data_IF_869155008833
#
_entry.id   IF_869155008833
#
_cell.length_a   1.000
_cell.length_b   1.000
_cell.length_c   1.000
_cell.angle_alpha   90.00
_cell.angle_beta   90.00
_cell.angle_gamma   90.00
#
_symmetry.space_group_name_H-M   'P 1'
#
loop_
_entity.id
_entity.type
_entity.pdbx_description
1 polymer ?
#
# COMPACT_ATOMS: atom_id res chain seq x y z
N UNK A 1 -68.85 -6.07 7.07
CA UNK A 1 -68.14 -7.13 8.53
C UNK A 1 -66.93 -6.26 9.02
N UNK A 2 -67.20 -5.34 10.55
CA UNK A 2 -68.45 -5.25 11.45
C UNK A 2 -67.43 -5.67 12.52
N UNK A 3 -67.27 -5.14 13.71
CA UNK A 3 -67.20 -5.44 14.93
C UNK A 3 -64.78 -5.43 15.53
N UNK A 4 -65.06 -4.31 16.13
CA UNK A 4 -64.57 -3.96 17.52
C UNK A 4 -65.53 -4.47 18.31
N UNK A 5 -64.96 -5.21 19.54
CA UNK A 5 -65.27 -4.80 20.88
C UNK A 5 -64.29 -4.06 21.70
N UNK A 6 -65.03 -2.78 22.19
CA UNK A 6 -64.36 -2.26 23.76
C UNK A 6 -64.58 -2.75 25.07
N UNK A 7 -64.10 -2.99 25.44
CA UNK A 7 -64.26 -3.13 27.32
C UNK A 7 -63.11 -3.17 27.63
N UNK A 8 -63.51 -2.67 28.91
CA UNK A 8 -64.19 -1.71 29.88
C UNK A 8 -63.23 -1.62 31.26
N UNK A 9 -63.46 -0.24 31.67
CA UNK A 9 -63.80 0.47 32.83
C UNK A 9 -62.55 0.51 33.68
N UNK A 10 -62.05 1.56 34.48
CA UNK A 10 -61.72 2.60 35.22
C UNK A 10 -60.79 1.91 36.65
N UNK A 11 -59.96 3.22 36.90
CA UNK A 11 -59.65 3.15 38.63
C UNK A 11 -58.29 2.95 38.70
N UNK A 12 -57.68 3.29 39.45
CA UNK A 12 -57.07 4.75 40.21
C UNK A 12 -55.98 4.39 40.85
N UNK A 13 -55.20 5.68 40.59
CA UNK A 13 -54.50 6.72 42.36
C UNK A 13 -52.50 6.47 42.46
N UNK A 14 -52.10 6.87 41.96
CA UNK A 14 -50.44 7.39 42.72
C UNK A 14 -49.45 6.13 42.81
N UNK A 15 -48.37 6.42 43.07
CA UNK A 15 -47.54 7.45 43.38
C UNK A 15 -46.22 7.64 42.53
N UNK A 16 -45.45 8.98 42.28
CA UNK A 16 -44.36 9.53 41.91
C UNK A 16 -43.39 8.74 42.32
N UNK A 17 -42.50 8.57 41.34
CA UNK A 17 -40.75 7.72 41.63
C UNK A 17 -39.84 8.36 40.44
N UNK A 18 -39.15 9.44 41.04
CA UNK A 18 -37.91 10.11 40.90
C UNK A 18 -37.49 9.26 39.19
N UNK A 19 -37.20 10.07 38.54
CA UNK A 19 -36.42 10.25 36.93
C UNK A 19 -35.04 10.27 37.66
N UNK A 20 -34.04 9.19 37.40
CA UNK A 20 -32.77 9.28 37.42
C UNK A 20 -32.35 9.31 35.86
N UNK A 21 -31.29 9.82 35.31
CA UNK A 21 -30.74 10.89 34.70
C UNK A 21 -29.66 9.73 34.13
N UNK A 22 -29.82 9.26 32.93
CA UNK A 22 -28.78 8.11 32.43
C UNK A 22 -27.93 9.29 31.46
N UNK A 23 -26.64 8.94 31.89
CA UNK A 23 -25.66 9.65 31.19
C UNK A 23 -25.37 8.89 29.63
N UNK A 24 -24.82 10.16 28.56
CA UNK A 24 -24.58 9.35 27.36
C UNK A 24 -23.11 8.87 27.36
N UNK A 25 -23.56 7.71 27.08
CA UNK A 25 -22.02 6.61 27.11
C UNK A 25 -21.15 7.50 25.74
N UNK A 26 -20.04 8.08 25.65
CA UNK A 26 -19.36 8.72 24.57
C UNK A 26 -19.06 7.15 23.91
N UNK A 27 -18.75 7.43 22.83
CA UNK A 27 -18.89 6.55 21.36
C UNK A 27 -17.21 6.25 21.79
N UNK A 28 -16.55 4.89 21.70
CA UNK A 28 -15.31 4.16 21.63
C UNK A 28 -13.74 5.22 20.52
N UNK A 29 -13.44 5.91 21.31
CA UNK A 29 -11.97 6.46 20.69
C UNK A 29 -11.05 5.36 20.13
N UNK A 30 -11.66 5.22 18.73
CA UNK A 30 -9.63 4.34 18.13
C UNK A 30 -9.13 5.54 17.85
N UNK A 31 -7.96 5.59 17.90
CA UNK A 31 -6.97 6.13 17.50
C UNK A 31 -6.16 5.41 16.45
N UNK A 32 -5.53 6.01 15.10
CA UNK A 32 -4.29 5.67 14.25
C UNK A 32 -4.85 5.78 12.92
N UNK A 33 -4.61 6.57 12.40
CA UNK A 33 -3.51 7.22 11.05
C UNK A 33 -4.41 7.24 9.67
N UNK A 34 -5.07 7.96 9.49
CA UNK A 34 -5.40 9.04 8.48
C UNK A 34 -4.35 9.96 8.46
N UNK A 35 -2.76 9.15 7.64
CA UNK A 35 -1.95 9.55 7.02
C UNK A 35 -2.52 10.47 6.01
N UNK A 36 -3.06 11.06 5.98
CA UNK A 36 -2.93 12.02 4.76
C UNK A 36 -1.67 12.46 4.00
N UNK A 37 -1.62 11.61 3.58
CA UNK A 37 0.13 12.50 2.61
C UNK A 37 -0.22 13.36 1.53
N UNK A 38 -0.60 14.55 2.05
CA UNK A 38 -0.79 15.93 1.51
C UNK A 38 0.10 15.47 0.33
N UNK A 39 -0.93 15.54 -1.25
CA UNK A 39 -0.51 15.84 -2.08
C UNK A 39 0.58 16.36 -2.89
N UNK A 40 1.69 16.90 -2.49
CA UNK A 40 2.52 17.38 -3.04
C UNK A 40 2.77 16.49 -4.19
N UNK A 41 2.27 16.98 -5.26
CA UNK A 41 2.49 16.57 -6.89
C UNK A 41 4.08 15.91 -7.17
N UNK A 42 4.64 15.37 -6.52
CA UNK A 42 5.60 14.64 -6.91
C UNK A 42 5.27 13.70 -7.72
N UNK A 43 5.70 13.77 -9.29
CA UNK A 43 5.35 12.63 -10.27
C UNK A 43 5.66 11.17 -9.79
N UNK A 44 4.80 10.71 -9.31
CA UNK A 44 5.42 9.19 -8.35
C UNK A 44 5.46 8.60 -10.42
N UNK A 45 6.54 7.84 -10.08
CA UNK A 45 6.12 6.46 -10.92
C UNK A 45 5.04 5.19 -10.74
N UNK A 46 4.20 5.61 -11.33
CA UNK A 46 2.62 4.86 -11.49
C UNK A 46 3.03 3.02 -11.63
N UNK A 47 2.70 2.37 -10.84
CA UNK A 47 2.17 0.50 -11.30
C UNK A 47 1.44 0.16 -12.09
N UNK A 48 1.49 -0.38 -13.46
CA UNK A 48 0.41 -0.95 -14.34
C UNK A 48 0.01 -2.38 -13.33
N UNK A 49 -0.07 -2.37 -12.60
CA UNK A 49 -1.11 -3.30 -11.82
C UNK A 49 -2.03 -2.81 -10.73
N UNK A 50 -1.41 -1.90 -9.71
CA UNK A 50 -2.06 -1.62 -8.82
C UNK A 50 -2.57 -0.10 -8.95
N UNK A 51 -2.20 0.79 -10.46
CA UNK A 51 -2.42 2.11 -10.56
C UNK A 51 -2.57 3.10 -9.42
N UNK A 52 -1.10 2.79 -9.18
CA UNK A 52 -1.08 3.79 -7.50
C UNK A 52 -0.01 3.96 -7.74
N UNK A 53 1.16 4.95 -6.60
CA UNK A 53 2.41 5.21 -6.88
C UNK A 53 3.28 3.97 -6.01
N UNK A 54 4.15 3.48 -7.01
CA UNK A 54 4.67 2.19 -6.89
C UNK A 54 5.72 1.87 -6.35
N UNK A 55 4.99 0.82 -5.19
CA UNK A 55 5.93 0.74 -3.99
C UNK A 55 7.28 0.12 -3.94
N UNK A 56 8.41 0.48 -4.05
CA UNK A 56 9.90 -0.45 -4.13
C UNK A 56 9.47 -0.27 -5.93
N UNK A 57 9.84 0.27 -6.37
CA UNK A 57 9.18 0.24 -8.03
C UNK A 57 10.60 -0.15 -8.95
N UNK A 58 9.76 -1.54 -9.61
CA UNK A 58 10.85 -2.19 -10.13
C UNK A 58 10.01 -1.66 -12.01
N UNK A 59 11.52 -1.92 -13.16
CA UNK A 59 11.23 -1.81 -14.30
C UNK A 59 11.89 -3.15 -14.84
N UNK A 60 10.59 -3.77 -15.72
CA UNK A 60 11.33 -5.10 -16.27
C UNK A 60 12.26 -4.49 -17.91
N UNK A 61 12.64 -5.59 -18.43
CA UNK A 61 13.56 -4.99 -19.71
C UNK A 61 12.79 -4.72 -20.52
N UNK A 62 11.86 -4.72 -20.66
CA UNK A 62 10.49 -4.22 -21.91
C UNK A 62 10.17 -3.09 -21.44
N UNK A 63 10.59 -2.00 -20.00
CA UNK A 63 10.53 -0.83 -19.49
C UNK A 63 9.15 -0.85 -19.02
N UNK A 64 8.42 -1.61 -18.83
CA UNK A 64 6.89 -1.67 -18.25
C UNK A 64 7.55 -1.46 -16.75
N UNK A 65 6.67 -0.47 -15.86
CA UNK A 65 6.86 -0.15 -14.30
C UNK A 65 5.83 -0.77 -13.38
N UNK A 66 6.21 -1.28 -12.05
CA UNK A 66 5.34 -2.01 -11.50
C UNK A 66 5.88 -1.99 -9.63
N UNK A 67 4.95 -2.30 -9.12
CA UNK A 67 5.54 -2.44 -7.50
C UNK A 67 6.17 -3.85 -7.75
N UNK A 68 7.47 -4.24 -6.77
CA UNK A 68 8.38 -5.25 -6.53
C UNK A 68 6.81 -6.47 -6.12
N UNK A 69 6.12 -6.18 -5.23
CA UNK A 69 4.94 -7.10 -4.79
C UNK A 69 3.79 -7.18 -5.97
N UNK A 70 3.29 -6.50 -6.67
CA UNK A 70 2.43 -6.36 -7.46
C UNK A 70 3.14 -7.39 -8.52
N UNK A 71 4.41 -7.14 -9.24
CA UNK A 71 5.01 -8.77 -10.29
C UNK A 71 5.51 -9.49 -10.33
N UNK A 72 5.50 -9.59 -8.28
CA UNK A 72 5.75 -10.92 -7.97
C UNK A 72 4.78 -12.09 -7.86
N UNK A 73 3.77 -11.11 -7.33
CA UNK A 73 2.43 -11.81 -7.55
C UNK A 73 1.87 -12.20 -8.91
N UNK A 74 2.21 -11.74 -9.99
CA UNK A 74 1.57 -11.89 -11.32
C UNK A 74 2.89 -12.96 -11.61
N UNK A 75 3.93 -13.12 -11.36
CA UNK A 75 5.05 -13.85 -12.11
C UNK A 75 4.90 -15.57 -11.20
N UNK A 76 4.30 -15.25 -10.16
CA UNK A 76 4.02 -16.95 -9.21
C UNK A 76 2.81 -17.48 -9.48
N UNK A 77 1.85 -16.77 -10.24
CA UNK A 77 1.03 -17.24 -10.98
C UNK A 77 0.48 -17.25 -12.40
N UNK A 78 1.53 -16.61 -12.98
CA UNK A 78 1.74 -16.82 -14.43
C UNK A 78 2.58 -17.98 -14.47
N UNK A 79 2.40 -18.83 -15.22
CA UNK A 79 3.45 -19.96 -15.93
C UNK A 79 4.32 -19.73 -16.78
N UNK A 80 3.65 -18.48 -17.44
CA UNK A 80 4.60 -18.29 -18.39
C UNK A 80 5.64 -17.17 -18.35
N UNK A 81 6.11 -16.20 -17.11
CA UNK A 81 7.04 -15.42 -17.06
C UNK A 81 6.72 -14.32 -17.83
N UNK A 82 5.95 -13.55 -18.30
CA UNK A 82 5.48 -12.90 -19.07
C UNK A 82 5.30 -11.42 -18.67
N UNK A 83 5.25 -10.10 -19.42
CA UNK A 83 4.97 -8.93 -18.32
C UNK A 83 3.72 -8.74 -19.07
N UNK A 84 2.75 -8.31 -18.12
CA UNK A 84 1.10 -7.92 -17.96
C UNK A 84 0.94 -7.16 -19.35
N UNK A 85 1.94 -6.18 -19.58
CA UNK A 85 1.22 -5.01 -20.73
C UNK A 85 2.15 -5.73 -21.95
N UNK A 86 2.99 -5.99 -22.43
CA UNK A 86 3.23 -6.36 -23.32
C UNK A 86 4.24 -7.47 -24.46
N UNK A 87 3.77 -8.56 -23.06
CA UNK A 87 4.09 -10.18 -22.62
C UNK A 87 5.52 -10.31 -22.92
N UNK A 88 6.21 -9.73 -22.94
CA UNK A 88 7.99 -9.08 -22.98
C UNK A 88 8.34 -10.04 -22.29
N UNK A 89 9.16 -11.62 -21.90
CA UNK A 89 9.86 -12.20 -20.65
C UNK A 89 10.26 -11.57 -19.42
N UNK A 90 9.67 -11.84 -18.74
CA UNK A 90 10.20 -10.93 -17.41
C UNK A 90 10.20 -12.26 -16.51
N UNK A 91 11.60 -12.48 -15.79
CA UNK A 91 11.76 -13.53 -14.55
C UNK A 91 12.24 -12.56 -13.15
N UNK A 92 11.87 -12.89 -12.01
CA UNK A 92 12.21 -12.48 -10.83
C UNK A 92 13.86 -11.46 -10.74
N UNK A 93 14.68 -12.81 -11.40
CA UNK A 93 15.77 -11.66 -11.70
C UNK A 93 15.94 -11.06 -12.58
N UNK A 94 15.06 -10.66 -13.47
CA UNK A 94 15.80 -9.74 -14.86
C UNK A 94 14.39 -8.79 -14.88
N UNK A 95 14.77 -8.34 -13.93
CA UNK A 95 13.51 -6.69 -13.09
C UNK A 95 15.07 -6.02 -12.62
N UNK A 96 14.69 -4.50 -12.70
CA UNK A 96 15.88 -3.49 -12.55
C UNK A 96 15.04 -2.33 -11.53
N UNK A 97 15.94 -2.41 -10.55
CA UNK A 97 15.55 -1.36 -9.20
C UNK A 97 15.38 0.22 -9.68
N UNK A 98 14.73 0.41 -9.53
CA UNK A 98 13.85 2.35 -9.66
C UNK A 98 14.54 2.62 -8.08
N UNK A 99 15.65 3.79 -8.05
CA UNK A 99 15.83 4.40 -6.81
C UNK A 99 15.42 5.99 -7.21
N UNK A 100 13.81 6.59 -6.91
CA UNK A 100 14.16 7.80 -7.25
C UNK A 100 14.12 8.81 -6.37
N UNK A 101 14.15 10.11 -6.49
CA UNK A 101 14.14 11.65 -5.46
C UNK A 101 12.63 11.18 -4.82
N UNK A 102 12.09 11.57 -3.51
CA UNK A 102 10.73 11.70 -3.36
C UNK A 102 10.73 10.85 -2.20
N UNK A 103 10.88 9.97 -1.48
CA UNK A 103 10.24 8.89 -0.83
C UNK A 103 10.54 8.75 0.78
N UNK A 104 10.06 8.63 1.34
CA UNK A 104 10.02 8.75 3.02
C UNK A 104 10.59 7.46 3.70
N UNK A 105 10.83 6.31 2.67
CA UNK A 105 11.35 4.91 3.66
C UNK A 105 11.73 4.25 2.20
N UNK A 106 13.29 3.88 2.73
CA UNK A 106 14.32 3.14 2.47
C UNK A 106 13.56 1.97 1.29
N UNK A 107 13.59 1.81 0.17
CA UNK A 107 12.93 0.70 -0.70
C UNK A 107 13.49 -0.53 -0.73
N UNK A 108 14.60 -0.13 0.09
CA UNK A 108 15.42 -2.01 0.37
C UNK A 108 14.76 -2.26 1.59
N UNK A 109 13.64 -1.92 2.46
CA UNK A 109 13.43 -2.77 3.49
C UNK A 109 12.40 -3.53 3.21
N UNK A 110 12.09 -5.01 3.46
CA UNK A 110 11.54 -6.03 2.98
C UNK A 110 10.28 -6.11 3.87
N UNK A 111 9.26 -6.58 3.83
CA UNK A 111 7.75 -6.93 4.07
C UNK A 111 8.13 -8.12 4.05
N UNK A 112 7.45 -8.60 5.38
CA UNK A 112 7.73 -10.30 5.55
C UNK A 112 7.45 -11.11 4.89
N UNK A 113 6.44 -11.05 3.99
CA UNK A 113 6.00 -11.67 2.68
C UNK A 113 6.61 -11.83 1.16
N UNK A 114 7.60 -10.70 1.11
CA UNK A 114 8.13 -10.69 -0.04
C UNK A 114 9.41 -11.23 -0.09
N UNK A 115 10.04 -12.05 -1.47
CA UNK A 115 11.31 -12.08 -1.33
C UNK A 115 12.26 -10.82 -1.38
N UNK A 116 13.99 -10.41 -0.52
CA UNK A 116 14.30 -9.59 -1.01
C UNK A 116 14.68 -9.33 -2.83
N UNK A 117 14.80 -8.17 -2.65
CA UNK A 117 14.96 -7.63 -4.53
C UNK A 117 16.22 -7.70 -4.73
N UNK A 118 15.83 -8.26 -6.05
CA UNK A 118 17.34 -8.38 -6.70
C UNK A 118 18.48 -7.31 -6.58
N UNK A 119 19.79 -7.67 -6.27
CA UNK A 119 20.42 -6.26 -6.20
C UNK A 119 20.98 -6.47 -7.29
N UNK A 120 21.20 -4.60 -7.28
CA UNK A 120 21.46 -3.84 -9.02
C UNK A 120 22.79 -4.51 -9.35
N UNK A 121 23.02 -5.23 -10.77
CA UNK A 121 24.34 -5.09 -11.22
C UNK A 121 24.85 -4.02 -11.81
N UNK A 122 26.25 -3.53 -10.78
CA UNK A 122 26.92 -2.54 -11.40
C UNK A 122 28.36 -2.98 -11.62
N UNK A 123 28.25 -3.14 -13.09
CA UNK A 123 30.07 -3.59 -12.97
C UNK A 123 30.81 -2.51 -12.20
N UNK A 124 31.75 -2.88 -11.78
CA UNK A 124 32.82 -2.16 -11.01
C UNK A 124 33.40 -1.22 -11.93
N UNK A 125 33.45 -0.08 -11.67
CA UNK A 125 34.23 0.70 -12.63
C UNK A 125 35.56 0.59 -12.26
N UNK A 126 36.53 -0.21 -12.81
CA UNK A 126 37.79 0.00 -13.31
C UNK A 126 38.80 1.05 -11.97
N UNK A 127 39.30 0.72 -11.43
CA UNK A 127 40.37 1.45 -10.06
C UNK A 127 41.00 2.40 -11.31
N UNK A 128 40.75 3.77 -11.66
CA UNK A 128 41.90 4.30 -12.21
C UNK A 128 42.90 4.29 -11.59
N UNK A 129 44.06 3.99 -12.39
CA UNK A 129 45.62 3.61 -12.45
C UNK A 129 45.98 5.64 -11.91
N UNK A 130 46.51 5.64 -10.74
CA UNK A 130 46.63 6.92 -9.91
C UNK A 130 47.54 7.29 -11.15
N UNK A 131 47.88 8.28 -11.44
CA UNK A 131 48.77 8.77 -12.22
C UNK A 131 50.13 9.41 -11.62
N UNK A 132 50.94 8.63 -11.14
CA UNK A 132 51.98 8.95 -10.13
C UNK A 132 52.97 10.37 -11.09
N UNK A 133 52.32 12.19 -10.67
CA UNK A 133 53.27 13.12 -11.15
C UNK A 133 54.65 12.63 -10.29
N UNK A 134 55.99 12.09 -10.97
CA UNK A 134 57.27 12.26 -10.92
C UNK A 134 57.73 13.69 -11.45
N UNK A 135 57.81 14.77 -10.61
CA UNK A 135 58.44 15.80 -10.75
C UNK A 135 59.89 15.48 -11.21
N UNK A 136 59.87 16.54 -12.35
CA UNK A 136 61.61 16.90 -12.94
C UNK A 136 61.50 18.21 -13.10
#
# INVERSE_FOLDING_TARGET
GSRTPFSFQEASAGPIFMATEAKPEDPPKTPDLKKESKSSEAHGFECNICLTAAQKPVVTLCGHLYCWPCLYKWLNHSKKGECPVCKGGVTTNNVIPIYGRGRHSDPRKSTLSVPERPRAQRSASSPTPAEGRTGR
#
